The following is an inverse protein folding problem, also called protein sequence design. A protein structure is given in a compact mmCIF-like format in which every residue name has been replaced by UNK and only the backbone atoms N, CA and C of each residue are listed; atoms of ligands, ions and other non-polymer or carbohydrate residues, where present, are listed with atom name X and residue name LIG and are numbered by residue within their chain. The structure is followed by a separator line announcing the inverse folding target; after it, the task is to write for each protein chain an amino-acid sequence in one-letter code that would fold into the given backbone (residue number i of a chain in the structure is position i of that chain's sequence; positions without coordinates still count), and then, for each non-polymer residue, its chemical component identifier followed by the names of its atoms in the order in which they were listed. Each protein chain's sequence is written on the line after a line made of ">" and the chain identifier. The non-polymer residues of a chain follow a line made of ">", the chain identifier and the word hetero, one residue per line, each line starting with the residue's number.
data_IF_382259467695
#
_entry.id   IF_382259467695
#
_cell.length_a   1.000
_cell.length_b   1.000
_cell.length_c   1.000
_cell.angle_alpha   90.00
_cell.angle_beta   90.00
_cell.angle_gamma   90.00
#
_symmetry.space_group_name_H-M   'P 1'
#
loop_
_entity.id
_entity.type
_entity.pdbx_description
1 polymer ?
#
# COMPACT_ATOMS: atom_id res chain seq x y z
N UNK A 1 5.50 8.82 11.54
CA UNK A 1 6.35 8.17 10.79
C UNK A 1 6.09 6.82 10.81
N UNK A 2 5.34 6.39 9.96
CA UNK A 2 5.10 4.92 9.48
C UNK A 2 6.17 4.22 8.71
N UNK A 3 7.24 3.43 9.54
CA UNK A 3 8.13 2.78 8.52
C UNK A 3 7.91 1.38 7.45
N UNK A 4 7.57 2.50 6.36
CA UNK A 4 7.18 1.40 5.15
C UNK A 4 8.21 0.20 4.81
N UNK A 5 9.19 0.25 5.33
CA UNK A 5 10.05 -1.07 5.63
C UNK A 5 10.99 -1.16 6.72
N UNK A 6 9.82 -0.34 7.71
CA UNK A 6 11.01 -1.01 8.75
C UNK A 6 11.63 -2.08 9.35
N UNK A 7 13.07 -1.76 9.22
CA UNK A 7 14.33 -2.84 9.95
C UNK A 7 13.79 -4.00 11.28
N UNK A 8 13.19 -5.13 10.30
CA UNK A 8 13.21 -6.15 11.39
C UNK A 8 13.56 -7.58 10.56
N UNK A 9 14.44 -7.77 9.79
CA UNK A 9 15.35 -8.87 9.38
C UNK A 9 16.06 -8.61 8.94
N UNK A 10 17.47 -8.10 9.67
CA UNK A 10 18.89 -8.21 8.94
C UNK A 10 19.15 -10.14 9.16
N UNK A 11 18.75 -10.68 7.95
CA UNK A 11 19.55 -12.13 7.66
C UNK A 11 20.89 -11.67 7.19
N UNK A 12 21.40 -12.51 7.99
CA UNK A 12 22.82 -12.58 7.68
C UNK A 12 23.28 -13.03 6.46
N UNK A 13 23.88 -11.98 5.37
CA UNK A 13 24.23 -12.48 4.40
C UNK A 13 25.01 -13.30 4.15
N UNK A 14 24.70 -14.90 3.65
CA UNK A 14 26.11 -16.04 3.63
C UNK A 14 26.25 -15.74 2.01
N UNK A 15 27.68 -15.00 2.37
CA UNK A 15 28.40 -14.80 1.20
C UNK A 15 29.30 -15.83 0.26
N UNK A 16 28.20 -16.50 -0.42
CA UNK A 16 28.48 -17.76 -0.76
C UNK A 16 28.87 -17.02 -2.30
N UNK A 17 29.98 -17.38 -2.58
CA UNK A 17 31.12 -16.83 -3.94
C UNK A 17 29.98 -17.88 -5.25
N UNK A 18 29.22 -17.79 -5.80
CA UNK A 18 28.00 -18.72 -6.85
C UNK A 18 26.77 -18.87 -6.35
N UNK A 19 26.06 -18.18 -5.57
CA UNK A 19 24.68 -18.02 -5.04
C UNK A 19 23.84 -17.00 -6.11
N UNK A 20 22.78 -16.95 -6.89
CA UNK A 20 22.36 -16.47 -7.10
C UNK A 20 21.71 -15.48 -5.89
N UNK A 21 21.91 -13.70 -6.34
CA UNK A 21 21.61 -12.69 -5.53
C UNK A 21 20.28 -12.10 -6.35
N UNK A 22 19.19 -11.99 -5.52
CA UNK A 22 18.05 -10.72 -5.71
C UNK A 22 18.13 -9.78 -4.85
N UNK A 23 17.91 -8.57 -5.80
CA UNK A 23 18.03 -7.32 -5.08
C UNK A 23 16.77 -7.34 -5.50
N UNK A 24 16.06 -5.79 -4.65
CA UNK A 24 14.49 -5.39 -4.33
C UNK A 24 15.00 -3.67 -4.60
N UNK A 25 14.68 -3.12 -5.39
CA UNK A 25 14.66 -1.24 -4.96
C UNK A 25 13.23 -1.12 -5.22
N UNK A 26 12.94 0.09 -4.35
CA UNK A 26 11.93 0.99 -4.14
C UNK A 26 12.26 2.57 -3.33
N UNK A 27 11.06 3.21 -3.83
CA UNK A 27 11.13 4.84 -3.47
C UNK A 27 9.75 4.72 -3.03
N UNK A 28 9.35 5.85 -1.93
CA UNK A 28 8.34 6.15 -1.31
C UNK A 28 7.44 6.47 -2.49
N UNK A 29 7.99 6.97 -2.69
CA UNK A 29 6.25 7.39 -3.47
C UNK A 29 6.32 6.48 -4.64
N UNK A 30 6.63 5.15 -4.83
CA UNK A 30 6.67 3.98 -5.97
C UNK A 30 5.18 3.23 -5.29
N UNK A 31 4.68 2.73 -6.25
CA UNK A 31 3.78 1.79 -5.93
C UNK A 31 4.00 0.51 -6.34
N UNK A 32 5.20 -0.04 -6.63
CA UNK A 32 5.71 -1.09 -7.23
C UNK A 32 6.76 -1.03 -7.11
N UNK A 33 7.34 -2.17 -7.15
CA UNK A 33 9.42 -2.44 -6.94
C UNK A 33 10.05 -2.57 -8.05
N UNK A 34 11.21 -2.44 -8.03
CA UNK A 34 12.53 -2.85 -9.21
C UNK A 34 13.34 -4.58 -8.20
N UNK A 35 12.99 -5.24 -9.57
CA UNK A 35 13.52 -6.46 -8.68
C UNK A 35 14.52 -7.05 -9.63
N UNK A 36 15.89 -7.33 -9.31
CA UNK A 36 16.84 -7.56 -10.67
C UNK A 36 17.64 -8.93 -9.63
N UNK A 37 18.05 -10.13 -10.54
CA UNK A 37 19.09 -10.85 -10.25
C UNK A 37 19.77 -11.23 -10.95
N UNK A 38 20.53 -12.37 -10.15
CA UNK A 38 21.56 -13.29 -10.95
C UNK A 38 22.51 -12.13 -11.96
N UNK A 39 23.26 -10.86 -11.70
CA UNK A 39 24.06 -10.69 -12.19
C UNK A 39 25.83 -10.41 -11.93
N UNK A 40 26.17 -11.71 -10.85
CA UNK A 40 26.95 -12.37 -10.83
C UNK A 40 27.57 -12.02 -9.40
N UNK A 41 27.06 -11.20 -8.58
CA UNK A 41 27.17 -11.12 -7.70
C UNK A 41 25.96 -9.52 -6.90
N UNK A 42 25.94 -9.59 -5.55
CA UNK A 42 24.93 -8.83 -4.68
C UNK A 42 25.49 -7.39 -4.95
N UNK A 43 26.46 -6.44 -4.85
CA UNK A 43 27.03 -5.34 -5.50
C UNK A 43 26.20 -4.89 -6.83
N UNK A 44 26.80 -5.70 -7.87
CA UNK A 44 26.13 -5.23 -9.48
C UNK A 44 24.22 -5.74 -9.22
N UNK A 45 23.77 -7.06 -8.61
CA UNK A 45 22.71 -7.03 -8.21
C UNK A 45 21.82 -5.48 -7.83
N UNK A 46 22.05 -5.00 -6.90
CA UNK A 46 21.99 -3.50 -6.31
C UNK A 46 21.80 -2.98 -7.07
N UNK A 47 22.90 -2.61 -7.47
CA UNK A 47 23.32 -1.36 -8.49
C UNK A 47 22.28 -1.49 -9.62
N UNK A 48 21.84 -2.45 -10.25
CA UNK A 48 20.68 -2.38 -11.37
C UNK A 48 19.53 -2.13 -10.78
N UNK A 49 19.46 -2.73 -9.80
CA UNK A 49 17.55 -2.82 -9.76
C UNK A 49 17.45 -1.01 -8.70
N UNK A 50 18.57 -0.39 -7.81
CA UNK A 50 18.70 1.16 -7.69
C UNK A 50 18.61 1.84 -8.61
N UNK A 51 19.77 1.50 -9.64
CA UNK A 51 19.59 2.16 -10.93
C UNK A 51 18.24 2.56 -11.96
N UNK A 52 17.55 1.03 -12.16
CA UNK A 52 16.39 1.75 -13.09
C UNK A 52 15.01 2.03 -12.09
N UNK A 53 15.25 1.92 -10.79
CA UNK A 53 14.12 2.72 -9.83
C UNK A 53 14.05 3.78 -10.42
N UNK A 54 15.88 4.63 -9.95
CA UNK A 54 16.37 5.66 -9.31
C UNK A 54 15.83 6.94 -10.89
N UNK A 55 16.07 5.78 -12.18
CA UNK A 55 15.72 6.48 -13.77
C UNK A 55 14.68 6.38 -13.92
N UNK A 56 13.65 5.53 -13.33
CA UNK A 56 12.05 5.60 -13.56
C UNK A 56 11.47 6.20 -12.60
N UNK A 57 11.66 6.72 -11.59
CA UNK A 57 11.31 7.71 -10.59
C UNK A 57 11.76 8.86 -10.86
N UNK A 58 12.82 9.05 -11.17
CA UNK A 58 13.37 10.79 -11.61
C UNK A 58 14.14 11.36 -9.72
N UNK A 59 14.17 10.32 -9.00
CA UNK A 59 14.55 10.21 -7.45
C UNK A 59 15.60 8.98 -7.06
N UNK A 60 15.93 9.73 -5.91
CA UNK A 60 16.65 8.35 -5.76
C UNK A 60 15.85 7.50 -4.86
N UNK A 61 15.98 6.46 -5.31
CA UNK A 61 15.59 4.98 -4.52
C UNK A 61 16.74 4.28 -3.92
N UNK A 62 16.46 3.30 -3.09
CA UNK A 62 17.37 2.67 -2.11
C UNK A 62 16.96 1.16 -2.46
N UNK A 63 18.09 0.14 -1.59
CA UNK A 63 17.61 -1.32 -2.27
C UNK A 63 16.67 -1.52 -0.49
N UNK A 64 15.63 -1.93 -0.69
CA UNK A 64 14.29 -2.83 0.18
C UNK A 64 14.92 -3.64 0.99
N UNK A 65 15.61 -4.81 -0.54
CA UNK A 65 15.59 -6.25 0.50
C UNK A 65 16.82 -6.77 -0.73
N UNK A 66 17.27 -7.83 -0.15
CA UNK A 66 18.42 -8.58 -1.07
C UNK A 66 17.94 -9.97 -0.45
N UNK A 67 18.01 -10.93 -1.12
CA UNK A 67 17.88 -12.44 -0.68
C UNK A 67 18.88 -13.30 -1.71
N UNK A 68 19.13 -14.58 -1.28
CA UNK A 68 20.02 -15.20 -1.39
C UNK A 68 19.61 -16.46 -2.16
N UNK A 69 17.97 -17.06 -1.66
CA UNK A 69 17.48 -18.29 -1.61
C UNK A 69 15.98 -17.87 -1.86
N UNK A 70 15.19 -18.89 -2.29
CA UNK A 70 13.96 -18.95 -1.86
C UNK A 70 12.58 -17.56 -2.91
N UNK A 71 11.71 -17.61 -2.32
CA UNK A 71 11.14 -17.04 -2.82
C UNK A 71 10.62 -15.58 -2.15
N UNK A 72 10.17 -14.58 -2.85
CA UNK A 72 9.40 -13.50 -2.22
C UNK A 72 8.38 -12.96 -2.87
N UNK A 73 7.23 -12.52 -2.02
CA UNK A 73 5.68 -11.98 -2.72
C UNK A 73 6.13 -10.63 -2.32
N UNK A 74 5.67 -9.64 -3.13
CA UNK A 74 5.25 -8.35 -3.17
C UNK A 74 3.58 -8.45 -2.77
N UNK A 75 3.51 -7.54 -1.65
CA UNK A 75 2.05 -7.33 -1.34
C UNK A 75 1.86 -6.06 -1.06
N UNK A 76 0.46 -5.58 -1.07
CA UNK A 76 -0.18 -4.27 -0.62
C UNK A 76 -0.81 -4.30 0.96
N UNK A 77 -0.78 -3.18 1.58
CA UNK A 77 -1.46 -2.95 2.33
C UNK A 77 -2.85 -2.38 2.25
N UNK A 78 -4.27 -2.27 3.30
CA UNK A 78 -5.00 -1.40 3.14
C UNK A 78 -4.89 -0.05 2.76
N UNK A 79 -4.02 0.46 3.01
CA UNK A 79 -3.24 1.71 2.79
C UNK A 79 -2.37 2.36 1.39
N UNK A 80 -2.70 1.06 1.05
CA UNK A 80 -1.49 0.88 -0.54
C UNK A 80 -0.22 1.39 -0.41
N UNK A 81 0.22 0.88 0.78
CA UNK A 81 1.96 0.32 1.10
C UNK A 81 2.16 -0.79 0.49
N UNK A 82 3.27 -0.50 -0.49
CA UNK A 82 3.59 -2.28 -0.61
C UNK A 82 4.52 -2.44 0.05
N UNK A 83 4.62 -3.79 0.12
CA UNK A 83 6.00 -4.62 1.00
C UNK A 83 6.18 -5.99 0.49
N UNK A 84 7.23 -6.60 1.47
CA UNK A 84 8.43 -7.94 0.87
C UNK A 84 7.58 -8.84 1.51
N UNK A 85 7.19 -10.16 2.08
CA UNK A 85 7.33 -11.16 2.44
C UNK A 85 8.18 -12.21 1.94
N UNK A 86 8.96 -12.78 2.58
CA UNK A 86 9.96 -14.11 2.14
C UNK A 86 9.52 -15.50 2.81
N UNK A 87 10.22 -16.85 2.44
CA UNK A 87 9.86 -18.07 2.35
C UNK A 87 10.78 -18.72 1.61
N UNK A 88 11.19 -19.64 2.11
CA UNK A 88 11.89 -21.02 1.22
C UNK A 88 11.00 -21.43 0.18
N UNK A 89 9.86 -21.60 -0.01
CA UNK A 89 8.82 -21.62 -1.11
C UNK A 89 7.76 -20.28 -1.31
N UNK A 90 6.47 -21.09 -2.04
CA UNK A 90 5.63 -20.44 -2.03
C UNK A 90 4.46 -20.11 -0.87
N UNK A 91 4.11 -21.45 -0.23
CA UNK A 91 3.27 -21.55 0.58
C UNK A 91 4.40 -20.98 2.13
N UNK A 92 5.49 -20.75 2.05
CA UNK A 92 5.70 -19.90 3.17
C UNK A 92 5.92 -18.71 3.18
N UNK A 93 6.63 -18.33 1.98
CA UNK A 93 6.45 -16.54 2.20
C UNK A 93 4.59 -16.09 1.99
N UNK A 94 3.85 -16.85 1.25
CA UNK A 94 2.21 -16.58 1.45
C UNK A 94 2.04 -17.06 3.04
N UNK A 95 2.26 -17.73 3.68
CA UNK A 95 2.16 -17.85 5.39
C UNK A 95 2.56 -16.66 6.28
N UNK A 96 4.26 -16.03 5.84
CA UNK A 96 4.90 -14.75 6.14
C UNK A 96 4.23 -13.99 6.26
N UNK A 97 3.45 -13.83 4.56
CA UNK A 97 2.41 -12.77 4.27
C UNK A 97 1.57 -12.39 5.32
N UNK A 98 0.72 -13.74 5.62
CA UNK A 98 -0.69 -13.70 6.11
C UNK A 98 -0.54 -13.11 7.60
N UNK A 99 0.39 -14.02 8.49
CA UNK A 99 0.97 -13.26 9.79
C UNK A 99 1.44 -11.92 10.00
N UNK A 100 2.11 -10.82 8.65
CA UNK A 100 2.53 -9.83 8.47
C UNK A 100 1.34 -9.08 8.59
N UNK A 101 0.00 -9.01 7.71
CA UNK A 101 -0.85 -8.62 7.95
C UNK A 101 -2.06 -8.70 8.74
N UNK A 102 -2.02 -9.98 9.19
CA UNK A 102 -2.51 -9.95 10.48
C UNK A 102 -1.94 -9.61 11.93
N UNK A 103 -0.95 -9.49 11.73
CA UNK A 103 -0.34 -8.78 13.05
C UNK A 103 -0.48 -6.67 12.82
N UNK A 104 -0.75 -6.19 11.52
CA UNK A 104 -1.11 -5.13 11.58
C UNK A 104 -2.52 -5.06 11.16
N UNK A 105 -3.03 -5.77 11.79
CA UNK A 105 -4.65 -5.90 12.07
C UNK A 105 -4.95 -5.60 10.40
N UNK A 106 -4.81 -5.73 9.67
CA UNK A 106 -4.92 -5.09 7.94
C UNK A 106 -5.28 -6.97 7.05
N UNK A 107 -6.13 -6.54 5.86
CA UNK A 107 -5.85 -7.50 4.86
C UNK A 107 -5.14 -7.23 3.33
N UNK A 108 -3.72 -7.77 3.49
CA UNK A 108 -3.34 -7.34 1.89
C UNK A 108 -3.29 -8.41 0.53
N UNK A 109 -3.13 -6.83 -0.51
CA UNK A 109 -3.38 -8.25 -1.71
C UNK A 109 -2.21 -7.96 -1.98
N UNK A 110 -1.94 -9.52 -2.62
CA UNK A 110 -0.95 -9.95 -3.51
C UNK A 110 -0.58 -9.90 -4.59
N UNK A 111 0.26 -8.99 -5.08
CA UNK A 111 1.07 -8.26 -6.26
C UNK A 111 1.26 -9.02 -7.13
N UNK A 112 2.57 -9.85 -6.54
CA UNK A 112 3.23 -10.37 -7.32
C UNK A 112 4.14 -11.22 -6.79
N UNK A 113 4.69 -12.59 -7.25
CA UNK A 113 5.76 -13.40 -6.49
C UNK A 113 6.98 -13.31 -7.57
N UNK A 114 7.79 -13.31 -7.08
CA UNK A 114 9.53 -13.51 -7.16
C UNK A 114 9.88 -14.60 -6.64
N UNK A 115 10.87 -15.23 -7.60
CA UNK A 115 11.82 -16.79 -7.62
C UNK A 115 13.23 -16.05 -7.29
N UNK A 116 14.11 -16.73 -6.14
CA UNK A 116 15.55 -16.13 -6.83
C UNK A 116 16.53 -17.01 -7.83
N UNK A 117 15.49 -18.22 -7.60
CA UNK A 117 16.30 -19.14 -9.03
C UNK A 117 14.65 -19.07 -9.88
N UNK A 118 14.67 -18.80 -10.80
CA UNK A 118 13.55 -19.53 -11.88
C UNK A 118 13.88 -20.72 -12.55
N UNK A 119 15.37 -20.84 -12.32
CA UNK A 119 16.17 -22.07 -13.56
C UNK A 119 16.50 -21.56 -14.39
N UNK A 120 16.55 -19.91 -14.95
CA UNK A 120 17.24 -19.36 -16.09
C UNK A 120 18.57 -18.63 -15.16
N UNK A 121 19.53 -19.09 -15.81
CA UNK A 121 21.11 -18.19 -15.42
C UNK A 121 21.62 -17.31 -15.77
N UNK A 122 20.70 -16.71 -16.59
CA UNK A 122 20.74 -15.33 -17.20
C UNK A 122 20.85 -14.22 -16.25
N UNK A 123 20.89 -13.33 -16.20
CA UNK A 123 20.76 -11.68 -15.44
C UNK A 123 19.13 -11.72 -15.79
N UNK A 124 18.58 -10.79 -14.86
CA UNK A 124 16.96 -10.96 -15.36
C UNK A 124 16.48 -9.46 -14.49
N UNK A 125 16.05 -8.86 -14.77
CA UNK A 125 14.99 -7.56 -14.46
C UNK A 125 13.74 -7.52 -14.38
N UNK A 126 13.09 -7.42 -13.42
CA UNK A 126 11.57 -6.70 -13.50
C UNK A 126 11.57 -5.43 -13.23
N UNK A 127 10.96 -4.93 -14.20
CA UNK A 127 10.11 -3.58 -13.90
C UNK A 127 8.89 -3.93 -14.07
N UNK A 128 8.27 -2.52 -13.46
CA UNK A 128 6.81 -2.46 -13.36
C UNK A 128 6.55 -2.25 -14.70
N UNK A 129 5.07 -2.68 -15.42
CA UNK A 129 4.23 -2.49 -16.83
C UNK A 129 4.12 -0.87 -16.78
N UNK A 130 3.09 -0.68 -15.98
CA UNK A 130 2.67 0.87 -16.59
C UNK A 130 3.50 1.94 -15.53
N UNK A 131 3.88 2.91 -16.00
CA UNK A 131 4.85 3.87 -15.43
C UNK A 131 4.05 5.13 -15.33
N UNK A 132 2.77 4.91 -16.12
CA UNK A 132 1.54 6.28 -15.53
C UNK A 132 1.34 5.79 -14.18
N UNK A 133 1.47 4.48 -13.31
CA UNK A 133 0.92 4.14 -12.10
C UNK A 133 1.94 4.00 -11.34
N UNK A 134 3.20 4.53 -11.41
CA UNK A 134 4.01 4.29 -10.35
C UNK A 134 4.32 4.97 -9.29
N UNK A 135 3.63 6.54 -9.73
CA UNK A 135 3.85 7.49 -8.78
C UNK A 135 2.44 7.08 -7.86
N UNK A 136 2.98 6.94 -6.61
CA UNK A 136 1.64 6.88 -5.83
C UNK A 136 0.82 8.16 -5.62
N UNK A 137 -0.73 7.94 -5.56
CA UNK A 137 -1.39 8.85 -5.24
C UNK A 137 -1.83 8.81 -4.50
N UNK A 138 -2.52 9.72 -3.26
CA UNK A 138 -3.02 9.90 -2.22
C UNK A 138 -4.45 9.96 -2.18
N UNK A 139 -5.27 9.26 -1.44
CA UNK A 139 -6.91 10.17 -0.69
C UNK A 139 -6.83 10.09 0.50
N UNK A 140 -7.49 10.81 0.90
CA UNK A 140 -8.11 10.78 2.52
C UNK A 140 -9.31 11.27 2.70
N UNK A 141 -9.42 11.01 3.55
CA UNK A 141 -10.81 10.77 3.90
C UNK A 141 -11.22 11.05 5.84
N UNK A 142 -12.10 12.66 5.84
CA UNK A 142 -12.32 13.48 7.10
C UNK A 142 -14.12 13.25 7.44
N UNK A 143 -14.06 13.05 8.41
CA UNK A 143 -15.22 13.27 9.45
C UNK A 143 -15.16 14.52 10.23
N UNK A 144 -16.53 15.25 9.86
CA UNK A 144 -16.87 15.76 10.99
C UNK A 144 -17.55 15.91 12.10
N UNK A 145 -17.08 15.66 13.68
CA UNK A 145 -17.95 15.34 14.55
C UNK A 145 -18.64 15.90 15.34
N UNK A 146 -19.66 16.63 14.66
CA UNK A 146 -20.82 17.76 15.50
C UNK A 146 -22.14 17.07 15.15
N UNK A 147 -22.37 16.51 16.03
CA UNK A 147 -24.10 15.98 16.05
C UNK A 147 -25.01 16.82 15.82
N UNK A 148 -24.67 18.09 15.61
CA UNK A 148 -26.21 19.29 15.77
C UNK A 148 -26.71 19.55 14.57
N UNK A 149 -25.26 19.05 13.15
CA UNK A 149 -26.47 19.93 11.72
C UNK A 149 -25.63 19.42 10.45
N UNK A 150 -24.57 18.56 10.27
CA UNK A 150 -23.79 18.23 8.88
C UNK A 150 -22.67 17.06 9.48
N UNK A 151 -22.95 15.94 9.52
CA UNK A 151 -21.92 14.61 9.59
C UNK A 151 -21.37 14.73 8.11
N UNK A 152 -21.13 15.62 7.32
CA UNK A 152 -19.79 15.63 6.16
C UNK A 152 -19.28 14.69 6.18
N UNK A 153 -18.80 13.82 5.05
CA UNK A 153 -17.45 13.06 4.48
C UNK A 153 -16.78 14.02 4.13
N UNK A 154 -15.41 14.76 4.06
CA UNK A 154 -14.91 15.45 3.31
C UNK A 154 -13.69 14.59 2.55
N UNK A 155 -13.12 14.72 0.97
CA UNK A 155 -12.27 14.20 0.38
C UNK A 155 -11.21 14.55 0.29
N UNK A 156 -10.01 14.22 -0.26
CA UNK A 156 -9.66 15.07 -0.93
C UNK A 156 -8.55 13.81 -1.41
N UNK A 157 -8.13 13.68 -2.73
CA UNK A 157 -7.61 12.50 -3.28
C UNK A 157 -6.79 13.07 -4.81
N UNK A 158 -5.91 11.85 -4.93
CA UNK A 158 -4.85 12.96 -6.32
C UNK A 158 -3.86 13.33 -5.71
N UNK A 159 -3.25 13.31 -4.68
CA UNK A 159 -2.12 13.93 -3.98
C UNK A 159 -0.99 13.44 -4.38
N UNK A 160 -0.21 14.16 -4.61
CA UNK A 160 1.40 12.93 -4.95
C UNK A 160 1.70 12.39 -2.93
N UNK A 161 1.42 13.27 -2.40
CA UNK A 161 1.87 12.51 -1.22
C UNK A 161 0.38 12.74 0.20
N UNK A 162 0.44 11.55 1.33
CA UNK A 162 -0.24 11.52 1.99
C UNK A 162 -0.68 12.69 3.12
N UNK A 163 0.09 13.36 3.43
CA UNK A 163 0.26 14.66 3.83
C UNK A 163 -0.37 15.73 3.72
N UNK A 164 -0.39 16.20 2.81
CA UNK A 164 -0.96 16.82 1.29
C UNK A 164 -2.67 16.45 1.56
N UNK A 165 -3.24 15.21 0.96
CA UNK A 165 -4.36 14.58 1.13
C UNK A 165 -5.04 14.87 2.62
N UNK A 166 -4.71 14.58 3.52
CA UNK A 166 -4.82 14.43 4.90
C UNK A 166 -4.97 15.96 5.50
N UNK A 167 -4.35 17.01 4.72
CA UNK A 167 -4.02 18.34 4.96
C UNK A 167 -5.29 19.07 4.28
N UNK A 168 -5.33 18.88 3.25
CA UNK A 168 -6.23 19.17 2.32
C UNK A 168 -8.27 18.72 2.66
N UNK A 169 -8.37 17.47 3.11
CA UNK A 169 -9.11 16.96 3.68
C UNK A 169 -9.93 17.70 4.63
N UNK A 170 -9.09 17.95 5.81
CA UNK A 170 -9.23 18.48 7.09
C UNK A 170 -9.40 20.47 6.54
N UNK A 171 -8.62 20.53 5.82
CA UNK A 171 -8.57 22.10 5.31
C UNK A 171 -10.12 22.16 5.00
N UNK A 172 -10.37 21.58 4.14
CA UNK A 172 -12.10 21.73 3.41
C UNK A 172 -13.55 21.63 4.74
N UNK A 173 -12.94 20.38 5.41
CA UNK A 173 -13.80 20.33 7.05
C UNK A 173 -13.55 21.50 7.72
N UNK A 174 -12.68 22.43 8.42
CA UNK A 174 -12.80 23.37 8.67
C UNK A 174 -13.29 24.40 8.45
N UNK A 175 -13.32 24.65 6.62
CA UNK A 175 -13.59 26.15 5.62
C UNK A 175 -14.96 25.86 5.64
N UNK A 176 -15.66 24.59 5.86
CA UNK A 176 -17.29 24.58 6.01
C UNK A 176 -17.73 24.73 7.32
N UNK A 177 -16.81 25.27 8.41
CA UNK A 177 -17.41 25.43 9.73
C UNK A 177 -17.30 24.34 10.67
N UNK A 178 -16.82 23.37 10.08
CA UNK A 178 -16.32 22.13 10.89
C UNK A 178 -15.41 22.22 12.08
N UNK A 179 -15.99 22.67 13.12
CA UNK A 179 -15.01 22.40 15.28
C UNK A 179 -14.31 21.71 15.40
N UNK A 180 -14.62 19.97 14.46
CA UNK A 180 -14.17 18.53 15.03
C UNK A 180 -13.87 17.96 13.94
N UNK A 181 -12.76 17.80 13.07
CA UNK A 181 -12.61 17.27 12.02
C UNK A 181 -11.72 16.11 12.33
N UNK A 182 -12.10 15.34 11.71
CA UNK A 182 -11.41 13.83 12.39
C UNK A 182 -11.06 13.28 11.07
N UNK A 183 -9.58 12.45 10.63
CA UNK A 183 -9.29 11.97 9.18
C UNK A 183 -9.68 10.38 10.18
N UNK A 184 -10.71 9.80 9.33
CA UNK A 184 -11.18 8.63 9.12
C UNK A 184 -10.59 7.45 8.84
N UNK A 185 -10.14 8.04 7.46
CA UNK A 185 -8.74 6.95 6.41
C UNK A 185 -8.20 7.71 5.54
N UNK A 186 -7.06 6.62 5.34
CA UNK A 186 -5.69 7.44 3.99
C UNK A 186 -5.73 6.34 3.07
N UNK A 187 -4.82 6.76 2.33
CA UNK A 187 -4.05 5.41 1.27
C UNK A 187 -3.74 6.12 0.12
N UNK A 188 -2.67 5.29 -0.28
CA UNK A 188 -2.06 5.68 -2.08
C UNK A 188 -2.03 5.05 -2.64
N UNK A 189 -2.86 4.69 -3.87
CA UNK A 189 -3.18 3.83 -4.73
C UNK A 189 -4.38 3.31 -4.36
N UNK A 190 -4.64 3.64 -3.77
CA UNK A 190 -5.96 2.39 -3.22
C UNK A 190 -7.43 2.64 -3.25
N UNK A 191 -8.45 2.02 -3.12
CA UNK A 191 -9.69 2.72 -3.31
C UNK A 191 -10.32 2.91 -1.75
N UNK A 192 -10.90 3.95 -1.21
CA UNK A 192 -11.79 4.20 -0.16
C UNK A 192 -12.92 3.82 0.49
N UNK A 193 -13.53 2.48 0.25
CA UNK A 193 -15.00 2.85 0.76
C UNK A 193 -15.21 3.42 2.02
N UNK A 194 -16.30 4.49 1.96
CA UNK A 194 -17.06 4.97 3.22
C UNK A 194 -18.64 4.87 3.54
N UNK A 195 -18.52 4.41 4.52
CA UNK A 195 -20.23 3.60 5.40
C UNK A 195 -20.70 4.20 6.31
N UNK A 196 -22.00 3.86 6.62
CA UNK A 196 -22.54 4.69 7.45
C UNK A 196 -23.01 3.42 8.07
N UNK A 197 -23.69 3.42 9.48
CA UNK A 197 -24.08 2.18 10.09
C UNK A 197 -25.58 2.30 10.62
N UNK A 198 -27.01 1.44 10.89
CA UNK A 198 -27.88 2.07 11.01
C UNK A 198 -27.83 2.57 13.05
N UNK A 199 -26.62 2.59 13.48
CA UNK A 199 -26.48 2.92 14.64
C UNK A 199 -26.28 4.53 14.38
N UNK A 200 -26.03 4.90 13.19
CA UNK A 200 -25.49 6.07 12.77
C UNK A 200 -23.53 6.31 12.87
N UNK A 201 -23.31 5.27 13.12
CA UNK A 201 -21.92 5.17 12.91
C UNK A 201 -21.13 5.74 11.30
N UNK A 202 -19.73 6.37 11.39
CA UNK A 202 -19.69 6.56 10.14
C UNK A 202 -17.97 6.05 9.87
N UNK A 203 -17.86 5.17 9.28
CA UNK A 203 -16.16 4.53 8.88
C UNK A 203 -15.66 4.37 7.11
N UNK A 204 -14.33 4.23 7.39
CA UNK A 204 -14.21 3.87 5.98
C UNK A 204 -13.06 2.66 5.96
N UNK A 205 -13.04 2.10 4.79
CA UNK A 205 -12.15 0.96 4.79
C UNK A 205 -11.43 1.00 3.14
N UNK A 206 -10.42 0.84 3.73
CA UNK A 206 -8.91 0.94 2.67
C UNK A 206 -8.87 -0.29 2.14
N UNK A 207 -8.77 -0.62 0.55
CA UNK A 207 -8.41 -1.46 -0.28
C UNK A 207 -8.41 -1.14 -2.13
N UNK A 208 -7.57 -1.95 -2.96
CA UNK A 208 -7.30 -2.11 -4.21
C UNK A 208 -8.85 -2.77 -4.49
N UNK A 209 -10.00 -3.75 -4.28
CA UNK A 209 -10.40 -3.77 -5.00
C UNK A 209 -12.04 -3.80 -4.62
N UNK A 210 -12.86 -2.94 -5.31
CA UNK A 210 -14.12 -2.54 -5.13
C UNK A 210 -14.53 -3.74 -4.16
N UNK A 211 -14.65 -4.74 -4.96
CA UNK A 211 -15.30 -5.88 -4.40
C UNK A 211 -15.48 -6.49 -3.01
N UNK A 212 -14.00 -6.68 -2.63
CA UNK A 212 -13.40 -6.96 -1.35
C UNK A 212 -14.03 -5.87 0.08
N UNK A 213 -13.49 -4.66 -0.64
CA UNK A 213 -14.05 -3.71 0.29
C UNK A 213 -15.90 -4.09 0.35
N UNK A 214 -16.45 -4.21 -0.59
CA UNK A 214 -17.82 -4.87 -0.26
C UNK A 214 -18.14 -5.92 0.37
N UNK A 215 -17.09 -7.01 0.60
CA UNK A 215 -17.53 -8.36 1.05
C UNK A 215 -16.75 -8.32 2.70
N UNK A 216 -16.02 -6.76 2.88
CA UNK A 216 -15.38 -6.79 3.88
C UNK A 216 -16.32 -5.79 4.69
N UNK A 217 -17.13 -5.05 4.55
CA UNK A 217 -17.97 -4.22 4.88
C UNK A 217 -19.57 -5.00 5.06
N UNK A 218 -19.60 -5.77 3.88
CA UNK A 218 -20.75 -6.72 4.82
C UNK A 218 -20.74 -8.02 5.87
N UNK A 219 -19.51 -8.13 5.84
CA UNK A 219 -18.62 -9.18 7.18
C UNK A 219 -19.02 -8.12 8.24
N UNK A 220 -18.15 -7.01 8.30
CA UNK A 220 -18.18 -6.02 9.36
C UNK A 220 -19.58 -6.05 9.79
N UNK A 221 -20.77 -6.00 8.90
CA UNK A 221 -21.98 -5.02 9.80
C UNK A 221 -23.09 -6.43 9.89
N UNK A 222 -22.35 -7.40 9.66
CA UNK A 222 -22.64 -8.54 10.11
C UNK A 222 -22.34 -9.15 11.45
N UNK A 223 -21.33 -9.12 11.31
CA UNK A 223 -20.59 -9.22 13.22
C UNK A 223 -20.99 -8.48 13.98
N UNK A 224 -21.39 -6.71 13.75
CA UNK A 224 -22.26 -5.50 14.59
C UNK A 224 -23.55 -6.15 14.49
N UNK A 225 -24.17 -6.63 13.81
CA UNK A 225 -25.70 -6.69 13.68
C UNK A 225 -26.10 -5.28 13.63
N UNK A 226 -25.80 -4.74 12.61
CA UNK A 226 -26.26 -4.13 12.33
C UNK A 226 -26.53 -3.43 10.30
N UNK A 227 -27.44 -2.72 9.90
CA UNK A 227 -27.32 -2.44 8.40
C UNK A 227 -26.27 -1.37 8.42
N UNK A 228 -25.60 -1.53 6.93
CA UNK A 228 -24.65 -0.45 6.69
C UNK A 228 -24.75 0.05 5.37
N UNK A 229 -25.28 1.45 5.19
CA UNK A 229 -25.29 2.01 3.72
C UNK A 229 -23.76 2.19 3.65
N UNK A 230 -23.38 2.07 2.30
CA UNK A 230 -22.56 2.67 1.50
C UNK A 230 -22.76 4.20 1.08
N UNK A 231 -21.75 5.23 1.56
CA UNK A 231 -21.82 6.47 1.43
C UNK A 231 -21.07 6.67 -0.11
N UNK A 232 -19.80 6.77 -0.43
CA UNK A 232 -19.00 6.78 -1.20
C UNK A 232 -17.86 5.63 -1.17
N UNK A 233 -17.42 6.02 -2.70
CA UNK A 233 -16.44 4.97 -2.67
C UNK A 233 -15.08 6.25 -3.93
N UNK A 234 -13.95 5.97 -2.94
CA UNK A 234 -12.91 7.31 -3.42
C UNK A 234 -11.70 6.22 -4.16
N UNK A 235 -11.42 6.78 -4.97
CA UNK A 235 -10.03 6.12 -6.07
C UNK A 235 -8.94 7.16 -5.35
N UNK A 236 -7.95 7.12 -4.44
CA UNK A 236 -6.73 7.58 -4.52
C UNK A 236 -6.24 8.27 -5.26
N UNK A 237 -6.25 7.41 -6.69
CA UNK A 237 -5.71 7.76 -7.94
C UNK A 237 -6.40 9.14 -8.56
N UNK A 238 -7.32 9.10 -8.58
CA UNK A 238 -8.74 10.29 -9.18
C UNK A 238 -8.47 11.48 -7.83
N UNK A 239 -8.15 12.54 -9.32
CA UNK A 239 -8.11 13.84 -8.50
C UNK A 239 -9.32 14.35 -7.62
N UNK A 240 -9.74 14.22 -6.76
CA UNK A 240 -10.97 14.88 -6.24
C UNK A 240 -11.31 16.19 -4.98
N UNK A 241 -12.13 16.98 -4.16
CA UNK A 241 -12.17 17.67 -3.70
C UNK A 241 -13.47 17.55 -3.23
N UNK A 242 -14.08 17.32 -2.27
CA UNK A 242 -15.25 16.91 -2.48
C UNK A 242 -16.65 17.04 -1.11
N UNK A 243 -17.38 16.81 -0.81
CA UNK A 243 -18.05 16.38 0.44
C UNK A 243 -19.03 15.32 -0.10
N UNK A 244 -19.47 14.82 0.71
CA UNK A 244 -20.85 13.78 1.08
C UNK A 244 -21.91 14.32 2.36
N UNK A 245 -22.82 14.34 2.39
CA UNK A 245 -23.90 13.88 3.30
C UNK A 245 -24.20 13.00 3.82
N UNK A 246 -23.94 11.89 4.91
CA UNK A 246 -24.35 10.57 4.38
C UNK A 246 -26.24 10.15 5.31
#
# INVERSE_FOLDING_TARGET
>A
MIAAFGSNAVLASHDNAGATIMSVAWSSDSDDVWVSWNYGNKEKTEAVAVKECTEAMSQPCQVASTLSSGVAVLQRQQNGIPFLSYGPDIPAALSSSREQCSSAGTVCALLKVFFVHDGNPGPHLYRPVDNSRLRKKYGAVVLASSAAKNRRIHIASGRSDAQTAINDALANCKGEGGIDCKMIQWGGNTKILVASSSKGDVFALGGDYPEQLHTNLNAYCAEQVVTCTVQTLVDSRLEETSFYSP
#
